data_IF_904843661449
#
_entry.id   IF_904843661449
#
_cell.length_a   1.000
_cell.length_b   1.000
_cell.length_c   1.000
_cell.angle_alpha   90.00
_cell.angle_beta   90.00
_cell.angle_gamma   90.00
#
_symmetry.space_group_name_H-M   'P 1'
#
loop_
_entity.id
_entity.type
_entity.pdbx_description
1 polymer ?
#
# COMPACT_ATOMS: atom_id res chain seq x y z
N UNK A 1 -4.14 25.19 51.29
CA UNK A 1 -4.96 23.82 49.96
C UNK A 1 -4.26 23.68 49.01
N UNK A 2 -2.85 22.73 48.95
CA UNK A 2 -2.21 22.57 47.37
C UNK A 2 -3.61 22.20 46.41
N UNK A 3 -3.53 22.32 45.61
CA UNK A 3 -4.44 22.09 43.88
C UNK A 3 -3.13 20.77 43.69
N UNK A 4 -3.38 19.69 43.58
CA UNK A 4 -3.02 17.83 43.26
C UNK A 4 -3.51 18.35 41.65
N UNK A 5 -2.36 18.57 40.83
CA UNK A 5 -2.22 18.42 39.35
C UNK A 5 -1.90 17.43 39.32
N UNK A 6 -2.89 16.59 39.40
CA UNK A 6 -2.42 15.00 38.64
C UNK A 6 -1.70 14.98 37.58
N UNK A 7 -0.46 14.57 37.31
CA UNK A 7 0.08 14.35 36.11
C UNK A 7 -0.18 12.77 35.27
N UNK A 8 -1.43 13.32 34.53
CA UNK A 8 -1.51 12.41 33.68
C UNK A 8 -0.56 12.92 32.39
N UNK A 9 0.99 11.90 32.73
CA UNK A 9 1.80 11.73 31.54
C UNK A 9 1.45 11.12 30.47
N UNK A 10 2.70 11.90 30.07
CA UNK A 10 2.68 11.49 28.79
C UNK A 10 3.40 9.88 28.15
N UNK A 11 3.16 8.95 28.94
CA UNK A 11 3.32 7.45 29.35
C UNK A 11 2.19 6.80 28.12
N UNK A 12 1.27 7.60 28.77
CA UNK A 12 -0.41 6.61 28.13
C UNK A 12 -0.98 7.02 26.63
N UNK A 13 -0.25 8.44 26.25
CA UNK A 13 -0.04 8.71 24.67
C UNK A 13 1.14 7.65 23.92
N UNK A 14 1.65 7.51 24.57
CA UNK A 14 3.34 6.77 23.68
C UNK A 14 2.94 5.76 23.83
N UNK A 15 2.11 4.52 24.62
CA UNK A 15 1.69 3.24 24.69
C UNK A 15 0.45 3.60 23.22
N UNK A 16 -0.50 4.32 23.43
CA UNK A 16 -1.30 4.65 22.65
C UNK A 16 -0.88 4.16 21.01
N UNK A 17 0.46 5.59 20.42
CA UNK A 17 1.11 5.75 19.21
C UNK A 17 2.14 4.22 19.22
N UNK A 18 2.10 3.80 19.98
CA UNK A 18 3.53 2.73 19.68
C UNK A 18 2.10 1.50 19.22
N UNK A 19 1.10 0.83 19.70
CA UNK A 19 -0.17 -0.06 19.36
C UNK A 19 -0.52 0.81 18.20
N UNK A 20 -0.43 1.70 17.65
CA UNK A 20 -1.21 2.37 16.22
C UNK A 20 -0.21 1.48 15.22
N UNK A 21 1.87 1.98 15.51
CA UNK A 21 2.56 1.91 14.52
C UNK A 21 2.50 0.19 14.06
N UNK A 22 2.49 -0.25 15.56
CA UNK A 22 2.55 -2.03 14.95
C UNK A 22 1.14 -2.66 14.61
N UNK A 23 -0.19 -2.10 14.69
CA UNK A 23 -1.50 -2.52 13.71
C UNK A 23 -0.98 -2.31 12.14
N UNK A 24 -0.32 -0.87 12.18
CA UNK A 24 -0.14 0.16 10.18
C UNK A 24 1.05 -1.14 9.70
N UNK A 25 2.00 -1.29 10.78
CA UNK A 25 3.52 -2.55 9.99
C UNK A 25 2.55 -3.86 9.88
N UNK A 26 1.27 -4.05 10.68
CA UNK A 26 0.96 -5.65 10.19
C UNK A 26 0.27 -5.86 9.00
N UNK A 27 -0.65 -4.48 8.87
CA UNK A 27 -1.47 -4.01 7.58
C UNK A 27 -0.77 -3.90 6.39
N UNK A 28 0.38 -3.37 6.86
CA UNK A 28 1.07 -3.29 5.20
C UNK A 28 1.74 -4.53 5.08
N UNK A 29 1.88 -5.42 5.61
CA UNK A 29 2.44 -6.86 5.87
C UNK A 29 1.41 -7.25 4.94
N UNK A 30 0.15 -7.43 5.72
CA UNK A 30 -0.80 -8.01 5.13
C UNK A 30 -1.36 -7.79 3.70
N UNK A 31 -0.90 -6.69 3.32
CA UNK A 31 -1.18 -6.06 1.91
C UNK A 31 -0.45 -6.22 0.84
N UNK A 32 1.12 -6.58 1.13
CA UNK A 32 2.29 -6.51 0.46
C UNK A 32 2.01 -8.28 0.06
N UNK A 33 1.43 -9.50 1.07
CA UNK A 33 1.03 -10.31 0.77
C UNK A 33 -0.20 -10.80 0.01
N UNK A 34 -1.28 -10.40 0.50
CA UNK A 34 -2.25 -10.09 -0.54
C UNK A 34 -2.53 -9.43 -1.66
N UNK A 35 -1.61 -8.29 -2.01
CA UNK A 35 -1.83 -7.91 -3.22
C UNK A 35 -0.76 -8.29 -4.25
N UNK A 36 0.04 -9.40 -3.60
CA UNK A 36 1.08 -9.88 -4.62
C UNK A 36 0.30 -11.38 -5.07
N UNK A 37 -0.54 -12.02 -3.79
CA UNK A 37 -1.23 -12.92 -4.54
C UNK A 37 -2.22 -12.38 -5.43
N UNK A 38 -3.14 -11.44 -5.43
CA UNK A 38 -4.36 -11.11 -6.42
C UNK A 38 -3.75 -10.62 -7.68
N UNK A 39 -2.55 -10.39 -7.95
CA UNK A 39 -1.53 -10.15 -9.29
C UNK A 39 -1.10 -11.67 -9.73
N UNK A 40 -0.43 -12.30 -9.20
CA UNK A 40 -0.52 -13.71 -9.45
C UNK A 40 -1.88 -14.92 -9.87
N UNK A 41 -2.75 -14.51 -9.35
CA UNK A 41 -4.26 -15.33 -9.41
C UNK A 41 -4.62 -14.63 -10.76
N UNK A 42 -4.74 -13.46 -10.90
CA UNK A 42 -5.06 -12.34 -12.02
C UNK A 42 -3.91 -12.62 -13.58
N UNK A 43 -2.80 -13.69 -13.38
CA UNK A 43 -1.95 -13.73 -14.27
C UNK A 43 -1.22 -12.79 -14.66
N UNK A 44 -0.62 -12.04 -13.98
CA UNK A 44 -0.41 -10.65 -13.64
C UNK A 44 1.17 -11.04 -13.41
N UNK A 45 2.32 -10.22 -14.67
CA UNK A 45 3.84 -10.47 -14.31
C UNK A 45 3.89 -9.32 -14.01
N UNK A 46 5.24 -9.50 -12.93
CA UNK A 46 5.45 -8.15 -11.69
C UNK A 46 7.24 -9.16 -11.47
N UNK A 47 8.38 -7.68 -11.03
CA UNK A 47 9.41 -8.10 -10.47
C UNK A 47 9.35 -7.37 -8.91
N UNK A 48 9.92 -8.19 -8.22
CA UNK A 48 9.85 -7.60 -6.94
C UNK A 48 10.64 -7.05 -6.82
N UNK A 49 11.26 -5.47 -6.04
CA UNK A 49 11.82 -4.66 -4.92
C UNK A 49 11.61 -4.66 -4.03
N UNK A 50 12.80 -4.10 -3.18
CA UNK A 50 13.08 -3.87 -1.49
C UNK A 50 11.93 -4.98 -0.62
N UNK A 51 12.23 -6.33 -0.84
CA UNK A 51 11.63 -7.34 0.11
C UNK A 51 9.97 -7.16 -0.06
N UNK A 52 9.49 -6.69 -1.81
CA UNK A 52 7.93 -6.72 -1.89
C UNK A 52 7.49 -5.72 -1.52
N UNK A 53 8.32 -4.73 -0.93
CA UNK A 53 7.92 -3.11 -0.99
C UNK A 53 7.45 -2.36 -1.78
N UNK A 54 7.60 -2.60 -3.00
CA UNK A 54 7.76 -2.45 -4.14
C UNK A 54 7.75 -3.32 -5.64
N UNK A 55 6.85 -3.64 -6.31
CA UNK A 55 6.66 -4.02 -7.13
C UNK A 55 6.87 -3.08 -8.86
N UNK A 56 7.50 -3.86 -9.28
CA UNK A 56 7.22 -3.68 -10.90
C UNK A 56 5.77 -4.14 -11.78
N UNK A 57 5.16 -3.55 -11.73
CA UNK A 57 3.84 -4.82 -12.68
C UNK A 57 3.99 -4.39 -14.20
N UNK A 58 3.57 -5.42 -15.00
CA UNK A 58 4.02 -5.49 -16.57
C UNK A 58 5.49 -4.51 -17.24
N UNK A 59 6.33 -4.26 -16.11
CA UNK A 59 7.01 -3.71 -17.03
C UNK A 59 6.90 -1.81 -17.13
N UNK A 60 5.66 -1.51 -16.69
CA UNK A 60 4.68 -0.12 -16.87
C UNK A 60 4.35 0.63 -15.27
N UNK A 61 3.67 -0.11 -14.44
CA UNK A 61 3.41 0.37 -12.93
C UNK A 61 3.98 -0.15 -11.96
N UNK A 62 4.83 1.01 -10.96
CA UNK A 62 5.28 1.27 -9.99
C UNK A 62 3.94 0.88 -9.08
N UNK A 63 4.57 0.30 -7.97
CA UNK A 63 3.02 -0.15 -7.38
C UNK A 63 3.97 -0.68 -5.86
N UNK A 64 2.87 0.06 -4.84
CA UNK A 64 4.02 -0.10 -3.22
C UNK A 64 2.70 -0.74 -2.46
N UNK A 65 2.26 -2.00 -2.56
CA UNK A 65 1.59 -2.54 -1.85
C UNK A 65 1.11 -2.35 -0.55
N UNK A 66 2.48 -2.04 0.17
CA UNK A 66 1.31 -2.18 1.87
C UNK A 66 1.06 -0.69 1.75
N UNK A 67 0.82 0.16 0.66
CA UNK A 67 0.39 1.61 0.65
C UNK A 67 -0.92 1.64 -0.43
N UNK A 68 -0.72 0.47 -0.91
CA UNK A 68 -2.03 0.59 -2.16
C UNK A 68 -1.20 1.24 -3.00
N UNK A 69 -0.60 2.26 -2.90
CA UNK A 69 0.33 3.64 -4.04
C UNK A 69 0.25 2.85 -5.29
N UNK A 70 -0.19 3.65 -6.17
CA UNK A 70 0.94 3.19 -7.62
C UNK A 70 0.76 4.57 -8.49
N UNK A 71 1.75 4.18 -9.29
CA UNK A 71 1.71 4.94 -11.02
C UNK A 71 1.70 3.85 -12.08
N UNK A 72 1.79 4.93 -12.99
CA UNK A 72 1.80 4.75 -14.42
C UNK A 72 3.19 5.62 -14.94
N UNK A 73 4.14 4.35 -15.55
CA UNK A 73 5.18 5.34 -15.78
C UNK A 73 4.95 5.69 -17.55
N UNK A 74 4.26 5.45 -17.89
CA UNK A 74 3.61 6.35 -19.58
C UNK A 74 2.69 7.19 -19.55
N UNK A 75 2.15 7.33 -18.22
CA UNK A 75 1.37 8.49 -18.24
C UNK A 75 0.89 9.63 -17.10
N UNK A 76 1.90 9.64 -16.69
CA UNK A 76 2.63 10.81 -15.85
C UNK A 76 2.64 10.40 -14.70
N UNK A 77 3.02 11.57 -13.60
CA UNK A 77 3.30 11.62 -11.95
C UNK A 77 2.00 10.96 -11.45
N UNK A 78 0.90 10.86 -11.96
CA UNK A 78 0.05 10.92 -10.87
C UNK A 78 -0.23 9.32 -10.51
N UNK A 79 -0.02 9.81 -9.04
CA UNK A 79 -0.53 8.63 -8.17
C UNK A 79 -2.23 8.13 -7.85
N UNK A 80 -2.04 6.89 -7.87
CA UNK A 80 -3.27 6.22 -7.83
C UNK A 80 -3.34 5.50 -6.40
N UNK A 81 -4.06 4.42 -6.20
CA UNK A 81 -4.59 3.65 -5.25
C UNK A 81 -5.02 2.53 -5.43
N UNK A 82 -5.14 1.31 -4.69
CA UNK A 82 -5.46 0.18 -4.83
C UNK A 82 -5.25 -0.56 -5.48
N UNK A 83 -5.01 -2.00 -5.38
CA UNK A 83 -4.82 -3.15 -6.48
C UNK A 83 -6.08 -3.08 -7.49
N UNK A 84 -6.95 -2.83 -7.20
CA UNK A 84 -8.41 -3.26 -8.05
C UNK A 84 -8.21 -2.07 -8.94
N UNK A 85 -8.39 -0.99 -8.96
CA UNK A 85 -7.88 -0.19 -9.72
C UNK A 85 -6.40 -0.09 -10.62
N UNK A 86 -5.50 -1.13 -9.92
CA UNK A 86 -4.36 -1.18 -10.82
C UNK A 86 -4.36 -1.99 -12.04
N UNK A 87 -5.23 -3.24 -11.44
CA UNK A 87 -5.90 -4.23 -11.86
C UNK A 87 -6.92 -4.08 -13.20
N UNK A 88 -7.63 -3.14 -13.12
CA UNK A 88 -8.47 -2.59 -13.71
C UNK A 88 -7.87 -1.71 -15.06
N UNK A 89 -6.77 -0.77 -15.00
CA UNK A 89 -5.99 -0.02 -15.79
C UNK A 89 -5.05 -1.24 -16.80
N UNK A 90 -4.58 -2.04 -16.03
CA UNK A 90 -3.75 -3.12 -16.61
C UNK A 90 -5.19 -3.80 -17.69
N UNK A 91 -5.75 -4.33 -17.64
CA UNK A 91 -6.71 -4.82 -18.62
C UNK A 91 -7.52 -3.79 -19.52
N UNK A 92 -7.55 -2.78 -19.10
CA UNK A 92 -7.57 -1.28 -20.36
C UNK A 92 -6.45 -1.30 -20.75
N UNK A 93 -5.34 -1.40 -20.85
CA UNK A 93 -4.09 -1.26 -21.54
C UNK A 93 -3.89 -2.16 -22.59
N UNK A 94 -4.24 -3.54 -22.04
CA UNK A 94 -3.85 -5.23 -22.64
C UNK A 94 -5.02 -4.95 -23.55
N UNK A 95 -6.29 -4.85 -23.59
CA UNK A 95 -7.99 -4.91 -24.15
C UNK A 95 -8.32 -3.52 -24.88
N UNK A 96 -7.24 -2.30 -24.91
CA UNK A 96 -7.92 -1.45 -25.15
C UNK A 96 -9.05 -0.67 -24.98
N UNK A 97 -9.37 0.35 -25.54
CA UNK A 97 -10.71 1.22 -25.31
C UNK A 97 -11.65 -0.09 -26.24
N UNK A 98 -12.42 -1.00 -25.21
CA UNK A 98 -14.00 -1.00 -25.83
C UNK A 98 -14.96 0.30 -26.54
N UNK A 99 -14.75 0.26 -27.57
CA UNK A 99 -15.69 1.16 -28.61
C UNK A 99 -17.14 1.00 -28.41
#
# INVERSE_FOLDING_TARGET
>A
KPRDHGAGTMSDMGDAFAGLRELSQIKRKSNRENSRKLLTDAGVSFTVHNDGAHLIVERRWDFWPGTGKWTDRRGGSEYRRGVFPLMAAIHRAKVGPTR
#
